data_IF_615989274083
#
_entry.id   IF_615989274083
#
_cell.length_a   1.000
_cell.length_b   1.000
_cell.length_c   1.000
_cell.angle_alpha   90.00
_cell.angle_beta   90.00
_cell.angle_gamma   90.00
#
_symmetry.space_group_name_H-M   'P 1'
#
loop_
_entity.id
_entity.type
_entity.pdbx_description
1 polymer ?
#
# COMPACT_ATOMS: atom_id res chain seq x y z
N UNK A 1 -32.38 31.69 9.22
CA UNK A 1 -31.42 31.64 10.25
C UNK A 1 -29.52 31.09 9.89
N UNK A 2 -28.58 31.02 9.13
CA UNK A 2 -27.69 30.92 8.89
C UNK A 2 -26.83 31.25 9.62
N UNK A 3 -26.12 30.30 10.33
CA UNK A 3 -25.06 29.99 11.17
C UNK A 3 -24.07 29.84 10.39
N UNK A 4 -23.36 30.87 10.33
CA UNK A 4 -21.76 30.83 9.82
C UNK A 4 -20.82 30.70 11.11
N UNK A 5 -20.22 29.30 10.57
CA UNK A 5 -19.07 28.78 11.61
C UNK A 5 -17.88 29.34 11.16
N UNK A 6 -16.67 30.22 11.35
CA UNK A 6 -15.53 30.28 11.26
C UNK A 6 -14.22 29.51 11.67
N UNK A 7 -14.26 28.66 10.45
CA UNK A 7 -13.27 27.50 10.51
C UNK A 7 -12.15 28.72 10.42
N UNK A 8 -11.09 28.22 11.61
CA UNK A 8 -9.67 28.42 11.87
C UNK A 8 -8.96 27.31 11.50
N UNK A 9 -8.08 27.60 10.55
CA UNK A 9 -7.26 26.98 9.72
C UNK A 9 -5.49 27.02 11.18
N UNK A 10 -5.04 25.56 11.76
CA UNK A 10 -4.16 25.39 12.40
C UNK A 10 -2.93 25.57 11.44
N UNK A 11 -2.15 26.58 11.50
CA UNK A 11 -0.38 26.36 10.76
C UNK A 11 0.26 25.40 11.24
N UNK A 12 0.35 24.05 9.94
CA UNK A 12 1.39 23.37 9.63
C UNK A 12 2.86 23.62 10.14
N UNK A 13 3.52 23.65 11.52
CA UNK A 13 4.83 23.79 11.68
C UNK A 13 6.07 22.54 11.69
N UNK A 14 6.64 22.77 10.42
CA UNK A 14 7.66 21.66 9.98
C UNK A 14 8.58 21.09 11.04
N UNK A 15 8.94 20.68 11.94
CA UNK A 15 10.06 21.14 13.08
C UNK A 15 10.96 19.84 12.37
N UNK A 16 11.90 20.35 11.84
CA UNK A 16 12.94 20.00 11.69
C UNK A 16 13.64 18.78 12.89
N UNK A 17 13.52 18.04 13.12
CA UNK A 17 14.94 17.31 13.96
C UNK A 17 15.81 16.91 13.19
N UNK A 18 17.40 17.50 13.61
CA UNK A 18 18.53 17.58 13.28
C UNK A 18 19.21 17.22 14.46
N UNK A 19 19.42 15.74 14.47
CA UNK A 19 20.46 14.88 14.78
C UNK A 19 21.31 14.19 14.15
N UNK A 20 22.68 14.24 13.66
CA UNK A 20 23.61 13.80 12.97
C UNK A 20 24.77 14.23 13.56
N UNK A 21 25.40 13.39 14.42
CA UNK A 21 26.55 13.34 14.82
C UNK A 21 27.67 12.66 13.47
N UNK A 22 28.26 13.56 12.88
CA UNK A 22 29.85 12.62 12.51
C UNK A 22 31.02 12.79 13.13
N UNK A 23 31.78 11.82 13.11
CA UNK A 23 32.76 11.73 12.87
C UNK A 23 33.81 12.05 11.55
N UNK A 24 34.81 12.30 12.09
CA UNK A 24 35.90 13.05 11.10
C UNK A 24 36.90 12.20 10.10
N UNK A 25 37.39 12.58 9.32
CA UNK A 25 38.27 12.48 8.78
C UNK A 25 38.98 11.45 7.75
N UNK A 26 39.56 11.30 6.64
CA UNK A 26 40.63 11.24 5.84
C UNK A 26 40.89 11.74 4.59
N UNK A 27 42.48 11.75 4.15
CA UNK A 27 42.59 12.78 3.16
C UNK A 27 42.22 12.67 1.65
N UNK A 28 41.93 14.07 0.86
CA UNK A 28 42.57 14.33 -0.08
C UNK A 28 43.31 14.16 -0.80
N UNK A 29 43.49 13.06 -2.34
CA UNK A 29 44.81 12.96 -2.84
C UNK A 29 44.62 14.25 -4.32
N UNK A 30 45.28 14.85 -3.71
CA UNK A 30 45.70 16.18 -5.64
C UNK A 30 46.09 15.08 -6.50
N UNK A 31 45.51 14.81 -7.88
CA UNK A 31 46.39 14.52 -8.93
C UNK A 31 46.43 15.54 -10.31
N UNK A 32 46.97 16.02 -10.36
CA UNK A 32 47.26 17.07 -11.47
C UNK A 32 47.50 17.00 -13.23
N UNK A 33 46.47 17.69 -13.68
CA UNK A 33 47.21 17.85 -15.29
C UNK A 33 47.45 16.65 -15.92
N UNK A 34 46.83 16.68 -16.89
CA UNK A 34 47.35 17.12 -18.37
C UNK A 34 46.35 17.26 -19.73
N UNK A 35 46.51 18.49 -20.60
CA UNK A 35 45.85 18.75 -21.75
C UNK A 35 46.57 17.86 -22.52
N UNK A 36 45.85 17.69 -23.62
CA UNK A 36 46.93 17.44 -24.89
C UNK A 36 46.07 17.43 -26.08
N UNK A 37 46.16 18.11 -26.92
CA UNK A 37 44.75 18.43 -28.04
C UNK A 37 45.49 17.62 -29.15
N UNK A 38 45.10 16.92 -29.23
CA UNK A 38 45.40 16.33 -31.04
C UNK A 38 44.44 16.55 -32.15
N UNK A 39 44.77 17.22 -33.09
CA UNK A 39 44.40 17.27 -34.32
C UNK A 39 44.12 16.37 -35.18
N UNK A 40 42.76 16.56 -35.76
CA UNK A 40 42.22 15.28 -36.86
C UNK A 40 42.37 16.06 -38.32
N UNK A 41 43.01 15.38 -39.36
CA UNK A 41 42.64 16.22 -40.46
C UNK A 41 41.37 15.14 -41.10
N UNK A 42 40.57 15.95 -41.88
CA UNK A 42 39.54 15.41 -42.76
C UNK A 42 39.74 14.40 -43.69
N UNK A 43 38.72 13.12 -43.82
CA UNK A 43 38.75 12.67 -45.32
C UNK A 43 37.51 12.04 -45.37
N UNK A 44 37.01 12.27 -46.40
CA UNK A 44 36.10 11.22 -47.19
C UNK A 44 34.86 10.69 -46.86
N UNK A 45 33.51 11.67 -47.46
CA UNK A 45 31.97 11.04 -47.75
C UNK A 45 31.63 10.36 -48.58
N UNK A 46 31.56 9.07 -48.13
CA UNK A 46 30.87 7.89 -48.82
C UNK A 46 29.48 7.96 -48.42
N UNK A 47 28.59 8.04 -49.24
CA UNK A 47 27.12 7.65 -48.67
C UNK A 47 26.66 6.62 -49.38
N UNK A 48 26.96 5.68 -47.80
CA UNK A 48 26.25 4.12 -48.22
C UNK A 48 25.06 4.10 -47.36
N UNK A 49 24.17 3.98 -47.90
CA UNK A 49 22.80 3.40 -47.28
C UNK A 49 22.92 3.18 -45.76
N UNK A 50 22.25 3.58 -45.09
CA UNK A 50 22.31 2.98 -43.50
C UNK A 50 21.51 2.35 -43.73
N UNK A 51 21.06 1.21 -44.04
CA UNK A 51 19.74 0.39 -42.87
C UNK A 51 19.66 0.89 -41.79
N UNK A 52 18.48 1.25 -40.98
CA UNK A 52 18.00 2.03 -40.58
C UNK A 52 17.79 0.82 -39.67
N UNK A 53 19.02 0.16 -38.76
CA UNK A 53 18.45 -1.15 -38.00
C UNK A 53 17.22 -0.27 -37.16
N UNK A 54 15.88 -1.12 -37.01
CA UNK A 54 15.26 -0.95 -36.17
C UNK A 54 15.62 -0.94 -34.81
N UNK A 55 15.43 0.42 -33.86
CA UNK A 55 15.93 0.58 -32.70
C UNK A 55 15.35 -0.67 -31.77
N UNK A 56 16.41 -1.88 -31.47
CA UNK A 56 16.19 -2.52 -31.12
C UNK A 56 16.22 -2.34 -29.36
N UNK A 57 15.33 -3.11 -28.29
CA UNK A 57 15.49 -2.43 -27.35
C UNK A 57 16.33 -3.30 -26.34
N UNK A 58 17.40 -2.76 -25.22
CA UNK A 58 18.43 -3.26 -25.05
C UNK A 58 18.61 -4.68 -23.90
N UNK A 59 19.38 -5.60 -23.90
CA UNK A 59 19.33 -6.73 -23.27
C UNK A 59 18.65 -6.61 -21.58
N UNK A 60 19.09 -5.54 -21.45
CA UNK A 60 18.76 -5.09 -19.74
C UNK A 60 17.32 -4.51 -19.70
N UNK A 61 16.81 -3.75 -20.45
CA UNK A 61 14.96 -3.48 -20.60
C UNK A 61 14.58 -4.87 -20.84
N UNK A 62 14.93 -5.80 -21.74
CA UNK A 62 14.57 -6.80 -21.85
C UNK A 62 14.31 -8.02 -20.79
N UNK A 63 15.36 -8.00 -20.01
CA UNK A 63 15.55 -8.83 -18.96
C UNK A 63 14.26 -8.27 -17.63
N UNK A 64 14.46 -6.89 -17.34
CA UNK A 64 13.45 -6.41 -16.16
C UNK A 64 11.74 -6.88 -16.92
N UNK A 65 11.70 -6.63 -18.38
CA UNK A 65 10.52 -6.94 -18.51
C UNK A 65 10.17 -8.44 -18.54
N UNK A 66 11.05 -9.46 -18.66
CA UNK A 66 10.58 -10.80 -18.25
C UNK A 66 10.52 -10.60 -17.20
N UNK A 67 11.39 -10.33 -15.79
CA UNK A 67 11.33 -10.10 -15.10
C UNK A 67 9.76 -9.88 -14.13
N UNK A 68 9.32 -8.91 -14.65
CA UNK A 68 8.18 -8.26 -14.49
C UNK A 68 6.82 -9.03 -15.01
N UNK A 69 6.97 -9.72 -15.93
CA UNK A 69 5.96 -10.50 -16.33
C UNK A 69 6.23 -11.88 -15.67
N UNK A 70 7.18 -12.06 -15.09
CA UNK A 70 6.83 -13.34 -13.70
C UNK A 70 6.03 -13.21 -12.67
N UNK A 71 5.80 -11.82 -12.22
CA UNK A 71 5.27 -11.30 -11.09
C UNK A 71 3.46 -11.86 -10.60
N UNK A 72 3.07 -12.80 -12.19
CA UNK A 72 1.86 -12.58 -12.52
C UNK A 72 1.04 -11.39 -12.66
N UNK A 73 1.62 -10.16 -13.05
CA UNK A 73 0.78 -9.22 -13.22
C UNK A 73 0.27 -9.20 -15.03
N UNK A 74 -0.96 -8.65 -15.62
CA UNK A 74 -1.68 -9.22 -16.53
C UNK A 74 -0.47 -8.30 -17.92
N UNK A 75 -1.03 -9.35 -19.01
CA UNK A 75 -0.26 -8.84 -20.26
C UNK A 75 -0.84 -7.59 -20.54
N UNK A 76 0.15 -7.09 -20.97
CA UNK A 76 -0.31 -5.94 -21.57
C UNK A 76 0.38 -5.65 -23.18
N UNK A 77 0.77 -7.04 -24.04
CA UNK A 77 0.89 -6.63 -25.26
C UNK A 77 -0.27 -6.38 -25.75
N UNK A 78 -0.47 -5.37 -27.00
CA UNK A 78 -1.24 -4.92 -27.68
C UNK A 78 -2.52 -4.31 -27.09
N UNK A 79 -2.21 -3.89 -25.66
CA UNK A 79 -3.65 -3.16 -24.94
C UNK A 79 -3.94 -1.55 -25.24
N UNK A 80 -4.87 -1.30 -25.25
CA UNK A 80 -5.61 -0.60 -25.40
C UNK A 80 -5.30 0.46 -24.32
N UNK A 81 -4.56 1.92 -24.52
CA UNK A 81 -4.02 2.35 -23.49
C UNK A 81 -5.37 3.95 -23.17
N UNK A 82 -5.42 3.49 -22.12
CA UNK A 82 -7.20 4.49 -21.81
C UNK A 82 -6.63 6.01 -20.71
N UNK A 83 -7.24 6.89 -20.22
CA UNK A 83 -7.28 7.90 -19.63
C UNK A 83 -8.83 7.77 -18.68
N UNK A 84 -9.03 7.66 -17.51
CA UNK A 84 -10.09 7.82 -17.02
C UNK A 84 -10.50 8.90 -16.19
N UNK A 85 -11.76 9.61 -16.54
CA UNK A 85 -11.60 10.86 -15.71
C UNK A 85 -12.43 10.34 -14.17
N UNK A 86 -11.80 10.77 -12.94
CA UNK A 86 -12.18 10.47 -11.88
C UNK A 86 -13.04 11.33 -11.01
N UNK A 87 -13.10 12.51 -11.81
CA UNK A 87 -13.69 13.76 -11.10
C UNK A 87 -13.16 14.76 -11.03
N UNK A 88 -13.29 16.12 -10.33
CA UNK A 88 -12.60 17.28 -9.82
C UNK A 88 -12.09 17.07 -8.78
N UNK A 89 -10.77 17.34 -8.58
CA UNK A 89 -10.07 18.21 -7.03
C UNK A 89 -9.92 19.62 -7.03
N UNK A 90 -9.87 20.24 -5.53
CA UNK A 90 -9.28 21.46 -5.23
C UNK A 90 -8.05 21.41 -4.74
N UNK A 91 -7.08 21.86 -5.40
CA UNK A 91 -5.36 21.90 -5.38
C UNK A 91 -5.49 22.71 -4.03
N UNK A 92 -4.44 22.39 -3.48
CA UNK A 92 -4.45 23.70 -2.43
C UNK A 92 -3.63 24.51 -3.26
N UNK A 93 -4.70 25.82 -2.59
CA UNK A 93 -3.97 27.14 -3.05
C UNK A 93 -4.42 27.91 -4.41
N UNK A 94 -5.01 26.65 -4.84
CA UNK A 94 -5.72 26.91 -6.53
C UNK A 94 -7.32 27.36 -6.58
N UNK A 95 -7.78 28.48 -6.72
CA UNK A 95 -9.15 28.43 -6.44
C UNK A 95 -9.96 28.32 -8.11
N UNK A 96 -9.91 26.86 -8.85
CA UNK A 96 -10.20 26.20 -9.98
C UNK A 96 -10.36 24.75 -8.92
N UNK A 97 -11.24 24.31 -9.47
CA UNK A 97 -11.30 22.64 -9.69
C UNK A 97 -10.56 22.24 -11.05
N UNK A 98 -9.67 21.32 -10.42
CA UNK A 98 -8.87 20.37 -11.62
C UNK A 98 -9.19 19.11 -11.69
N UNK A 99 -9.71 18.93 -12.69
CA UNK A 99 -10.33 17.41 -13.02
C UNK A 99 -8.93 16.66 -12.42
N UNK A 100 -9.18 15.31 -12.08
CA UNK A 100 -8.41 14.25 -11.96
C UNK A 100 -8.67 13.35 -12.94
N UNK A 101 -7.10 12.43 -13.55
CA UNK A 101 -7.34 11.13 -14.11
C UNK A 101 -6.20 10.23 -13.18
N UNK A 102 -6.94 8.84 -13.97
CA UNK A 102 -6.07 7.75 -14.06
C UNK A 102 -5.80 7.30 -15.22
N UNK A 103 -4.58 6.81 -15.89
CA UNK A 103 -3.87 6.44 -16.93
C UNK A 103 -4.13 4.48 -16.90
N UNK A 104 -4.69 3.85 -17.64
CA UNK A 104 -4.88 2.52 -17.19
C UNK A 104 -4.59 1.92 -18.94
N UNK A 105 -4.53 0.36 -18.98
CA UNK A 105 -4.43 -0.22 -20.11
C UNK A 105 -5.75 -1.38 -19.72
N UNK A 106 -6.20 -1.04 -20.78
CA UNK A 106 -7.63 -2.05 -20.92
C UNK A 106 -7.20 -3.55 -21.11
N UNK A 107 -7.81 -4.39 -20.26
CA UNK A 107 -7.87 -5.64 -20.73
C UNK A 107 -8.62 -6.28 -21.10
N UNK A 108 -9.95 -6.06 -20.45
CA UNK A 108 -11.37 -6.59 -21.17
C UNK A 108 -12.72 -5.46 -20.93
N UNK A 109 -13.51 -5.75 -22.22
CA UNK A 109 -14.22 -4.80 -21.96
C UNK A 109 -16.08 -5.60 -22.38
N UNK A 110 -16.54 -5.63 -21.81
CA UNK A 110 -17.70 -6.50 -21.90
C UNK A 110 -19.62 -5.54 -21.85
N UNK A 111 -19.30 -3.97 -22.85
CA UNK A 111 -20.28 -3.41 -22.87
C UNK A 111 -20.16 -2.29 -21.33
N UNK A 112 -20.85 -2.82 -20.88
CA UNK A 112 -21.13 -2.43 -19.27
C UNK A 112 -20.03 -2.44 -18.51
N UNK A 113 -19.21 -3.48 -18.49
CA UNK A 113 -17.65 -2.97 -17.58
C UNK A 113 -16.86 -3.01 -18.72
N UNK A 114 -15.58 -2.43 -18.00
CA UNK A 114 -13.81 -2.46 -18.45
C UNK A 114 -12.92 -2.91 -17.26
N UNK A 115 -12.72 -3.80 -17.74
CA UNK A 115 -11.58 -4.14 -16.53
C UNK A 115 -10.17 -3.73 -17.27
N UNK A 116 -9.40 -2.59 -16.16
CA UNK A 116 -7.85 -2.21 -16.63
C UNK A 116 -6.87 -2.69 -15.55
N UNK A 117 -5.63 -2.60 -16.16
CA UNK A 117 -4.57 -2.51 -15.16
C UNK A 117 -4.17 -1.14 -15.02
N UNK A 118 -3.91 -0.58 -13.37
CA UNK A 118 -3.64 0.85 -13.33
C UNK A 118 -1.92 1.00 -13.23
N UNK A 119 -1.43 1.93 -13.54
CA UNK A 119 -0.10 2.00 -13.33
C UNK A 119 0.35 2.24 -11.75
N UNK A 120 -0.32 1.90 -11.09
CA UNK A 120 -0.51 1.88 -9.52
C UNK A 120 -0.25 0.21 -9.57
N UNK A 121 -0.47 -0.98 -9.95
CA UNK A 121 -0.16 -2.63 -10.36
C UNK A 121 -1.71 -2.85 -9.55
N UNK A 122 -2.15 -2.39 -9.90
CA UNK A 122 -4.17 -2.60 -9.89
C UNK A 122 -4.75 -3.21 -10.73
N UNK A 123 -5.69 -4.27 -10.94
CA UNK A 123 -6.26 -4.01 -11.69
C UNK A 123 -8.06 -4.04 -11.10
N UNK A 124 -8.92 -3.09 -11.53
CA UNK A 124 -9.89 -2.65 -11.63
C UNK A 124 -10.80 -2.39 -12.34
N UNK A 125 -12.46 -3.15 -11.95
CA UNK A 125 -13.25 -3.10 -12.98
C UNK A 125 -13.96 -1.97 -12.84
N UNK A 126 -14.29 -1.18 -13.59
CA UNK A 126 -14.99 -0.20 -13.63
C UNK A 126 -16.56 -0.41 -14.12
N UNK A 127 -17.50 -0.15 -13.89
CA UNK A 127 -18.78 -0.79 -14.17
C UNK A 127 -20.20 0.20 -14.19
N UNK A 128 -20.84 0.53 -15.17
CA UNK A 128 -22.33 1.21 -15.44
C UNK A 128 -23.10 0.77 -13.46
N UNK A 129 -22.67 -0.21 -12.89
CA UNK A 129 -23.65 -0.07 -11.61
C UNK A 129 -23.14 0.22 -10.40
N UNK A 130 -21.55 0.44 -10.73
CA UNK A 130 -20.60 0.73 -9.63
C UNK A 130 -20.21 2.19 -10.50
N UNK A 131 -20.99 3.33 -10.28
CA UNK A 131 -20.38 4.30 -10.80
C UNK A 131 -19.73 5.28 -9.99
N UNK A 132 -18.65 6.50 -10.99
CA UNK A 132 -17.39 6.68 -9.94
C UNK A 132 -18.27 7.50 -8.97
N UNK A 133 -17.55 6.94 -7.65
CA UNK A 133 -17.83 7.11 -6.47
C UNK A 133 -17.89 9.01 -5.94
N UNK A 134 -17.08 9.49 -6.96
CA UNK A 134 -16.28 10.59 -6.53
C UNK A 134 -17.70 11.66 -7.30
N UNK A 135 -18.29 11.48 -8.46
CA UNK A 135 -18.82 12.24 -9.60
C UNK A 135 -20.82 11.87 -9.40
N UNK A 136 -20.62 10.60 -8.77
CA UNK A 136 -22.00 9.73 -9.09
C UNK A 136 -22.47 9.36 -10.43
N UNK A 137 -21.85 9.54 -11.32
CA UNK A 137 -22.10 9.41 -12.42
C UNK A 137 -20.90 7.93 -13.38
N UNK A 138 -21.40 7.49 -14.39
CA UNK A 138 -20.78 6.71 -15.05
C UNK A 138 -19.34 7.26 -15.48
N UNK A 139 -18.02 6.32 -15.38
CA UNK A 139 -17.04 6.55 -15.63
C UNK A 139 -16.82 6.85 -17.17
N UNK A 140 -16.20 8.32 -17.11
CA UNK A 140 -15.79 8.72 -18.56
C UNK A 140 -14.43 7.76 -18.90
N UNK A 141 -14.45 7.63 -20.52
CA UNK A 141 -12.88 6.91 -20.96
C UNK A 141 -12.89 7.56 -21.93
N UNK A 142 -11.40 7.76 -22.32
CA UNK A 142 -10.51 8.45 -23.47
C UNK A 142 -9.47 7.77 -23.78
N UNK A 143 -9.55 6.99 -24.76
CA UNK A 143 -8.41 6.27 -25.74
C UNK A 143 -7.29 7.44 -26.05
N UNK A 144 -6.01 7.22 -25.45
CA UNK A 144 -5.10 7.70 -25.45
C UNK A 144 -4.18 6.95 -26.31
N UNK A 145 -3.34 7.65 -27.48
CA UNK A 145 -2.33 7.32 -27.94
C UNK A 145 -1.00 7.55 -27.40
N UNK A 146 -0.92 6.05 -27.00
CA UNK A 146 0.34 5.95 -26.21
C UNK A 146 1.93 6.37 -26.00
N UNK A 147 2.28 6.61 -27.43
CA UNK A 147 3.06 7.03 -27.69
C UNK A 147 3.46 8.36 -27.93
N UNK A 148 2.36 9.16 -28.23
CA UNK A 148 2.52 10.26 -28.26
C UNK A 148 2.42 11.30 -26.74
N UNK A 149 1.73 10.19 -25.84
CA UNK A 149 1.74 10.52 -24.24
C UNK A 149 3.17 10.31 -23.21
N UNK A 150 3.37 9.26 -23.52
CA UNK A 150 5.22 9.04 -23.45
C UNK A 150 5.82 10.11 -23.61
N UNK A 151 5.97 10.45 -24.77
CA UNK A 151 6.94 11.32 -25.57
C UNK A 151 6.26 12.85 -24.62
N UNK A 152 5.28 13.42 -24.62
CA UNK A 152 4.93 14.41 -23.68
C UNK A 152 4.97 14.12 -22.51
N UNK A 153 5.05 12.93 -21.68
CA UNK A 153 5.56 13.27 -20.25
C UNK A 153 7.12 12.84 -19.76
N UNK A 154 8.06 12.47 -21.03
CA UNK A 154 9.42 12.58 -20.79
C UNK A 154 10.01 13.85 -21.18
N UNK A 155 9.26 14.59 -21.90
CA UNK A 155 9.40 15.97 -22.77
C UNK A 155 9.27 16.53 -20.92
N UNK A 156 8.07 16.60 -20.12
CA UNK A 156 8.10 17.47 -19.31
C UNK A 156 8.70 17.13 -17.89
N UNK A 157 8.81 15.48 -17.72
CA UNK A 157 10.01 14.75 -16.58
C UNK A 157 11.26 15.43 -16.73
N UNK A 158 12.24 15.98 -17.66
CA UNK A 158 13.05 16.24 -18.65
C UNK A 158 13.51 17.79 -18.33
N UNK A 159 11.90 18.20 -18.14
CA UNK A 159 12.42 19.67 -17.77
C UNK A 159 11.96 20.26 -16.39
N UNK A 160 11.39 19.21 -15.76
CA UNK A 160 11.16 20.29 -14.44
C UNK A 160 12.33 20.21 -12.92
N UNK A 161 11.74 21.51 -12.27
CA UNK A 161 12.83 21.90 -11.62
C UNK A 161 12.97 20.81 -10.13
N UNK A 162 14.68 20.72 -9.72
CA UNK A 162 14.75 20.38 -8.44
C UNK A 162 13.26 20.18 -6.94
N UNK A 163 12.98 21.51 -7.42
CA UNK A 163 11.77 21.56 -6.31
C UNK A 163 10.42 21.12 -6.72
N UNK A 164 9.88 21.25 -8.12
CA UNK A 164 9.07 20.57 -8.38
C UNK A 164 9.30 18.97 -8.19
N UNK A 165 10.71 18.25 -8.14
CA UNK A 165 10.88 17.11 -8.15
C UNK A 165 10.42 16.73 -6.93
N UNK A 166 10.98 17.56 -5.47
CA UNK A 166 10.78 17.18 -4.63
C UNK A 166 8.89 17.04 -3.75
N UNK A 167 8.17 17.95 -4.36
CA UNK A 167 6.93 17.59 -4.19
C UNK A 167 6.06 16.71 -4.95
N UNK A 168 6.80 15.74 -5.77
CA UNK A 168 5.98 14.82 -6.01
C UNK A 168 5.68 13.79 -5.22
N UNK A 169 6.10 13.15 -4.22
CA UNK A 169 6.13 12.33 -3.47
C UNK A 169 5.06 12.06 -2.22
N UNK A 170 4.28 13.03 -2.38
CA UNK A 170 3.42 13.54 -1.31
C UNK A 170 2.20 13.46 -2.03
N UNK A 171 1.20 12.61 -1.46
CA UNK A 171 -0.10 11.67 -1.90
C UNK A 171 -0.06 10.73 -2.64
N UNK A 172 0.58 10.26 -3.07
CA UNK A 172 0.28 8.74 -4.13
C UNK A 172 1.14 7.95 -3.72
N UNK A 173 0.11 6.94 -3.60
CA UNK A 173 0.41 5.44 -3.43
C UNK A 173 1.35 4.92 -4.00
N UNK A 174 1.49 5.02 -5.46
CA UNK A 174 2.85 4.38 -6.33
C UNK A 174 3.27 5.24 -6.18
N UNK A 175 5.08 4.86 -6.48
CA UNK A 175 6.00 5.84 -7.01
C UNK A 175 6.01 6.25 -8.50
N UNK A 176 6.44 7.02 -9.12
CA UNK A 176 6.86 7.85 -10.57
C UNK A 176 7.53 6.57 -10.79
N UNK A 177 8.70 5.90 -10.29
CA UNK A 177 9.54 4.46 -11.07
C UNK A 177 8.66 3.67 -11.25
N UNK A 178 7.75 3.17 -10.27
CA UNK A 178 6.68 2.56 -10.98
C UNK A 178 5.65 2.37 -11.78
N UNK A 179 5.31 3.51 -12.61
CA UNK A 179 4.34 4.20 -13.44
C UNK A 179 5.08 4.05 -14.72
N UNK A 180 6.34 4.84 -14.78
CA UNK A 180 6.97 4.83 -15.57
C UNK A 180 7.31 3.49 -16.20
N UNK A 181 7.65 2.51 -15.52
CA UNK A 181 7.81 1.07 -15.37
C UNK A 181 6.86 0.68 -16.28
N UNK A 182 5.63 0.72 -16.08
CA UNK A 182 4.57 -0.11 -16.67
C UNK A 182 4.33 0.41 -18.00
N UNK A 183 4.41 1.74 -17.87
CA UNK A 183 4.31 2.77 -19.08
C UNK A 183 5.41 1.96 -20.37
N UNK A 184 6.71 1.90 -19.63
CA UNK A 184 7.86 1.12 -20.54
C UNK A 184 7.36 -0.29 -20.95
N UNK A 185 6.93 -1.07 -20.41
CA UNK A 185 6.43 -2.74 -20.78
C UNK A 185 5.57 -2.43 -21.47
N UNK A 186 4.41 -1.38 -21.16
CA UNK A 186 3.27 -0.97 -22.16
C UNK A 186 3.62 -0.29 -23.86
N UNK A 187 4.37 0.29 -23.43
CA UNK A 187 5.14 0.76 -24.59
C UNK A 187 5.61 -0.70 -25.21
N UNK A 188 6.97 -1.36 -25.18
CA UNK A 188 7.40 -2.43 -25.40
C UNK A 188 6.51 -3.69 -26.26
N UNK A 189 5.26 -3.99 -25.22
CA UNK A 189 4.32 -4.49 -25.91
C UNK A 189 3.13 -4.04 -26.79
N UNK A 190 3.20 -2.49 -27.10
CA UNK A 190 2.75 -2.07 -28.87
C UNK A 190 3.71 -2.21 -30.00
N UNK A 191 4.73 -2.50 -29.79
CA UNK A 191 5.78 -2.14 -30.38
C UNK A 191 6.58 -1.04 -30.36
N UNK A 192 6.32 0.29 -29.39
CA UNK A 192 7.07 0.77 -29.53
C UNK A 192 8.64 1.09 -28.59
N UNK A 193 9.42 0.48 -29.21
CA UNK A 193 10.71 0.14 -28.56
C UNK A 193 11.58 0.93 -28.24
N UNK A 194 11.63 2.28 -29.14
CA UNK A 194 12.36 3.47 -28.70
C UNK A 194 11.92 4.38 -27.40
N UNK A 195 10.63 4.55 -27.06
CA UNK A 195 9.91 5.39 -26.03
C UNK A 195 10.14 4.21 -24.83
N UNK A 196 10.20 2.96 -24.87
CA UNK A 196 10.38 2.09 -23.77
C UNK A 196 11.68 2.20 -23.39
N UNK A 197 12.65 1.84 -23.97
CA UNK A 197 14.23 2.50 -23.95
C UNK A 197 14.35 3.45 -23.30
N UNK A 198 13.89 4.95 -24.31
CA UNK A 198 14.30 5.95 -23.27
C UNK A 198 13.89 6.28 -21.97
N UNK A 199 12.38 5.51 -21.92
CA UNK A 199 11.57 5.74 -20.55
C UNK A 199 12.69 4.52 -19.34
N UNK A 200 13.22 3.17 -19.46
CA UNK A 200 13.76 2.59 -19.03
C UNK A 200 15.22 3.45 -18.43
N UNK A 201 15.96 3.82 -19.46
CA UNK A 201 17.25 5.13 -19.82
C UNK A 201 16.93 6.26 -18.59
N UNK A 202 15.94 6.75 -18.59
CA UNK A 202 15.44 8.14 -18.04
C UNK A 202 15.22 7.63 -16.67
N UNK A 203 14.91 6.17 -15.61
CA UNK A 203 14.44 5.90 -15.01
C UNK A 203 15.85 5.35 -14.31
N UNK A 204 17.03 5.21 -14.79
CA UNK A 204 18.23 4.28 -14.59
C UNK A 204 19.07 6.01 -13.98
N UNK A 205 18.49 7.13 -14.71
CA UNK A 205 19.30 7.99 -15.02
C UNK A 205 18.86 9.02 -13.47
N UNK A 206 17.74 8.79 -13.18
CA UNK A 206 17.37 8.92 -11.95
C UNK A 206 17.62 9.32 -10.85
N UNK A 207 17.90 9.98 -9.68
CA UNK A 207 18.85 10.29 -9.08
C UNK A 207 18.31 9.57 -7.47
N UNK A 208 18.55 8.33 -7.11
CA UNK A 208 18.19 7.61 -5.73
C UNK A 208 17.89 8.57 -4.73
N UNK A 209 16.96 8.64 -4.42
CA UNK A 209 16.75 9.98 -2.84
C UNK A 209 17.25 9.65 -1.53
N UNK A 210 17.82 8.45 -1.67
CA UNK A 210 19.01 8.42 -0.40
C UNK A 210 20.27 8.89 -0.63
N UNK A 211 20.91 8.22 -1.72
CA UNK A 211 22.32 8.81 -2.11
C UNK A 211 22.47 10.02 -2.71
N UNK A 212 21.00 10.24 -3.83
CA UNK A 212 21.88 11.30 -4.75
C UNK A 212 22.86 10.65 -5.60
N UNK A 213 22.92 9.43 -5.99
CA UNK A 213 23.21 9.34 -7.33
C UNK A 213 22.18 8.48 -8.32
N UNK A 214 23.15 8.58 -9.68
CA UNK A 214 21.86 8.10 -10.12
C UNK A 214 21.94 6.38 -9.87
N UNK A 215 20.49 6.03 -9.99
CA UNK A 215 20.41 4.60 -9.82
C UNK A 215 21.03 3.49 -10.81
N UNK A 216 21.16 4.24 -11.92
CA UNK A 216 21.61 3.00 -12.74
C UNK A 216 20.79 1.86 -13.46
N UNK A 217 21.75 0.94 -13.54
CA UNK A 217 20.92 -0.26 -14.17
C UNK A 217 20.58 -1.72 -12.94
N UNK A 218 21.47 -1.74 -12.41
CA UNK A 218 21.03 -2.63 -11.07
C UNK A 218 20.22 -2.00 -10.20
N UNK A 219 20.62 -0.71 -10.06
CA UNK A 219 19.86 0.05 -8.40
C UNK A 219 18.38 0.07 -9.16
N UNK A 220 18.56 0.88 -10.39
CA UNK A 220 16.81 0.63 -11.08
C UNK A 220 16.12 -0.40 -10.88
N UNK A 221 16.34 -1.91 -11.12
CA UNK A 221 15.68 -3.15 -10.95
C UNK A 221 15.64 -3.77 -9.11
N UNK A 222 16.08 -2.82 -8.24
CA UNK A 222 16.63 -3.25 -6.94
C UNK A 222 15.40 -2.10 -6.43
N UNK A 223 15.02 -0.83 -7.05
CA UNK A 223 14.25 0.21 -6.52
C UNK A 223 12.92 -0.41 -7.55
N UNK A 224 12.62 -0.68 -8.24
CA UNK A 224 11.19 -1.21 -8.74
C UNK A 224 11.01 -2.38 -7.74
N UNK A 225 11.93 -3.38 -7.27
CA UNK A 225 11.57 -4.30 -6.96
C UNK A 225 10.84 -4.31 -5.54
N UNK A 226 11.98 -3.00 -4.56
CA UNK A 226 10.68 -2.31 -3.49
C UNK A 226 9.75 -1.83 -3.40
N UNK A 227 9.82 -1.01 -4.56
CA UNK A 227 8.05 -0.40 -4.76
C UNK A 227 6.71 -1.18 -5.01
N UNK A 228 7.36 -2.09 -6.05
CA UNK A 228 6.39 -3.37 -6.33
C UNK A 228 5.85 -4.05 -4.88
N UNK A 229 6.86 -5.00 -4.21
CA UNK A 229 6.53 -5.75 -3.03
C UNK A 229 5.79 -4.73 -1.91
N UNK A 230 5.82 -3.02 -2.03
CA UNK A 230 4.83 -2.35 -1.23
C UNK A 230 3.72 -2.53 -1.69
N UNK A 231 3.75 -2.43 -3.19
CA UNK A 231 2.56 -2.19 -3.83
C UNK A 231 1.29 -3.56 -3.61
N UNK A 232 2.24 -4.65 -3.53
CA UNK A 232 1.40 -6.01 -3.50
C UNK A 232 1.33 -6.18 -1.95
N UNK A 233 2.37 -5.85 -0.81
CA UNK A 233 2.11 -5.66 0.47
C UNK A 233 1.23 -4.77 0.91
N UNK A 234 0.93 -3.85 0.31
CA UNK A 234 -0.28 -3.05 0.77
C UNK A 234 -1.51 -3.84 0.34
N UNK A 235 -1.61 -4.24 -1.38
CA UNK A 235 -2.68 -4.54 -1.06
C UNK A 235 -3.41 -5.79 -0.29
N UNK A 236 -1.88 -7.00 0.01
CA UNK A 236 -2.48 -8.34 0.77
C UNK A 236 -2.70 -7.98 2.00
N UNK A 237 -2.29 -6.41 2.89
CA UNK A 237 -2.53 -6.09 3.84
C UNK A 237 -4.16 -5.56 4.26
N UNK A 238 -4.68 -4.72 2.82
CA UNK A 238 -6.31 -4.20 3.07
C UNK A 238 -6.85 -5.39 2.77
N UNK A 239 -6.44 -6.31 2.16
CA UNK A 239 -7.76 -7.67 1.36
C UNK A 239 -8.25 -8.21 3.11
N UNK A 240 -7.26 -7.83 3.84
CA UNK A 240 -7.85 -8.32 5.56
C UNK A 240 -8.80 -7.59 5.78
N UNK A 241 -9.73 -6.45 5.40
CA UNK A 241 -10.64 -5.88 5.09
C UNK A 241 -12.24 -6.25 4.96
N UNK A 242 -11.91 -7.20 4.07
CA UNK A 242 -12.61 -8.13 3.03
C UNK A 242 -12.94 -9.58 3.71
N UNK A 243 -14.08 -9.73 4.50
CA UNK A 243 -14.19 -11.06 4.81
C UNK A 243 -14.60 -11.83 3.59
N UNK A 244 -15.04 -11.95 2.28
CA UNK A 244 -14.88 -12.76 1.24
C UNK A 244 -13.46 -13.23 1.12
N UNK A 245 -12.78 -12.51 1.71
CA UNK A 245 -11.29 -13.19 1.30
C UNK A 245 -10.40 -14.16 2.44
N UNK A 246 -10.17 -15.82 2.20
CA UNK A 246 -10.23 -16.98 2.90
C UNK A 246 -8.46 -16.64 3.62
N UNK A 247 -8.15 -16.97 4.65
CA UNK A 247 -6.90 -16.60 5.20
C UNK A 247 -5.71 -17.35 4.48
N UNK A 248 -6.82 -18.44 3.78
CA UNK A 248 -5.71 -19.14 2.64
C UNK A 248 -4.76 -18.40 1.68
N UNK A 249 -6.04 -17.63 1.14
CA UNK A 249 -5.71 -16.61 -0.03
C UNK A 249 -4.66 -15.45 0.18
N UNK A 250 -4.76 -15.06 1.68
CA UNK A 250 -3.71 -13.95 2.32
C UNK A 250 -3.02 -14.51 2.40
N UNK A 251 -2.41 -15.58 2.91
CA UNK A 251 -1.05 -16.82 3.18
C UNK A 251 -0.43 -16.91 1.99
N UNK A 252 -1.16 -17.29 0.65
CA UNK A 252 -0.91 -16.94 -0.53
C UNK A 252 -0.09 -16.03 -1.08
N UNK A 253 -0.44 -14.96 -0.97
CA UNK A 253 -0.60 -13.24 -1.17
C UNK A 253 0.93 -12.86 -0.42
N UNK A 254 1.16 -13.23 0.41
CA UNK A 254 2.68 -12.88 1.39
C UNK A 254 3.52 -13.89 1.16
N UNK A 255 3.30 -15.27 0.66
CA UNK A 255 4.30 -16.02 0.15
C UNK A 255 4.82 -15.40 -1.13
N UNK A 256 3.87 -15.28 -2.18
CA UNK A 256 4.30 -14.46 -3.16
C UNK A 256 5.05 -13.13 -3.30
N UNK A 257 4.90 -12.45 -1.82
CA UNK A 257 5.57 -11.06 -1.84
C UNK A 257 7.16 -11.81 -1.38
N UNK A 258 7.02 -12.23 -0.35
CA UNK A 258 8.29 -12.90 -0.15
C UNK A 258 9.33 -14.05 -1.23
N UNK A 259 8.75 -14.81 -1.92
CA UNK A 259 9.50 -15.00 -3.18
C UNK A 259 9.48 -14.07 -4.38
N UNK A 260 8.66 -13.63 -4.87
CA UNK A 260 9.30 -12.50 -6.00
C UNK A 260 10.51 -11.37 -5.25
N UNK A 261 10.02 -11.26 -4.68
CA UNK A 261 11.00 -9.37 -3.63
C UNK A 261 11.74 -10.29 -2.56
N UNK A 262 12.61 -11.58 -2.99
CA UNK A 262 13.09 -12.04 -1.60
C UNK A 262 14.14 -10.93 -0.68
N UNK A 263 15.06 -9.86 -1.42
CA UNK A 263 15.61 -8.74 -0.76
C UNK A 263 15.37 -7.33 -0.57
N UNK A 264 13.33 -7.33 -0.95
CA UNK A 264 12.72 -5.98 -0.40
C UNK A 264 12.97 -6.04 1.25
N UNK A 265 12.67 -4.68 1.94
CA UNK A 265 12.68 -4.84 2.79
C UNK A 265 10.68 -5.15 3.20
N UNK A 266 10.31 -5.48 2.82
CA UNK A 266 8.70 -5.81 2.73
C UNK A 266 8.84 -7.74 2.41
N UNK A 267 9.66 -8.66 2.51
CA UNK A 267 9.88 -9.48 2.53
C UNK A 267 9.94 -10.27 3.94
N UNK A 268 10.44 -9.92 4.78
CA UNK A 268 10.40 -9.91 5.82
C UNK A 268 9.21 -10.01 6.84
N UNK A 269 8.74 -9.00 6.43
CA UNK A 269 7.02 -9.08 6.84
C UNK A 269 6.11 -9.73 6.77
N UNK A 270 6.45 -10.07 5.03
CA UNK A 270 5.50 -11.01 4.35
C UNK A 270 5.77 -12.19 4.97
N UNK A 271 7.56 -12.74 5.55
CA UNK A 271 7.35 -13.85 5.56
C UNK A 271 6.76 -14.15 7.26
N UNK A 272 6.75 -13.23 8.43
CA UNK A 272 6.06 -12.93 9.52
C UNK A 272 4.96 -13.41 9.31
N UNK A 273 3.99 -12.25 8.50
CA UNK A 273 2.64 -12.66 7.75
C UNK A 273 2.46 -13.62 8.41
N UNK A 274 2.84 -14.25 6.80
CA UNK A 274 2.74 -15.59 6.82
C UNK A 274 2.77 -16.99 7.22
N UNK A 275 3.42 -17.20 8.48
CA UNK A 275 3.92 -17.67 9.87
C UNK A 275 2.70 -17.33 10.62
N UNK A 276 1.89 -16.11 10.82
CA UNK A 276 1.06 -16.35 11.93
C UNK A 276 -0.48 -16.47 11.37
N UNK A 277 -0.46 -16.14 10.07
CA UNK A 277 -1.30 -16.82 8.98
C UNK A 277 -1.47 -18.68 9.11
N UNK A 278 -0.48 -19.12 8.85
CA UNK A 278 -0.14 -20.59 8.99
C UNK A 278 -0.73 -20.76 10.01
N UNK A 279 -0.21 -20.37 11.79
CA UNK A 279 -0.96 -20.95 12.58
C UNK A 279 -2.04 -20.89 12.34
N UNK A 280 -2.92 -19.25 12.21
CA UNK A 280 -4.38 -19.48 12.36
C UNK A 280 -5.23 -20.17 11.61
N UNK A 281 -4.79 -20.24 10.58
CA UNK A 281 -5.76 -21.97 9.58
C UNK A 281 -5.51 -22.72 10.13
N UNK A 282 -4.52 -23.20 11.07
CA UNK A 282 -4.59 -24.19 11.74
C UNK A 282 -5.87 -24.69 12.86
N UNK A 283 -5.30 -23.63 13.80
CA UNK A 283 -6.66 -23.30 14.90
C UNK A 283 -7.36 -23.03 14.35
N UNK A 284 -7.80 -22.88 13.19
CA UNK A 284 -9.27 -22.47 12.56
C UNK A 284 -9.89 -23.84 12.11
N UNK A 285 -9.03 -24.63 11.30
CA UNK A 285 -9.56 -26.39 11.61
C UNK A 285 -9.62 -27.01 12.39
N UNK A 286 -8.57 -26.88 13.87
CA UNK A 286 -9.09 -27.40 15.10
C UNK A 286 -10.44 -26.67 15.28
N UNK A 287 -10.34 -25.54 15.67
CA UNK A 287 -12.04 -24.92 15.62
C UNK A 287 -13.00 -25.38 15.21
N UNK A 288 -13.45 -25.74 13.79
CA UNK A 288 -14.12 -25.73 13.06
C UNK A 288 -14.10 -27.73 13.17
N UNK A 289 -13.48 -28.41 13.39
CA UNK A 289 -13.51 -29.69 14.16
C UNK A 289 -14.16 -29.99 15.48
N UNK A 290 -13.96 -28.92 16.31
CA UNK A 290 -14.80 -28.48 17.94
C UNK A 290 -16.44 -28.73 17.38
N UNK A 291 -17.01 -29.46 18.07
CA UNK A 291 -18.76 -28.99 18.29
C UNK A 291 -18.99 -27.95 18.89
N UNK A 292 -18.44 -26.38 18.69
CA UNK A 292 -18.99 -25.62 19.15
C UNK A 292 -20.34 -25.33 19.81
N UNK A 293 -20.53 -25.74 20.92
CA UNK A 293 -21.89 -25.08 21.63
C UNK A 293 -22.26 -23.73 21.26
N UNK A 294 -23.71 -23.05 21.00
CA UNK A 294 -24.35 -22.08 20.93
C UNK A 294 -23.44 -21.10 22.01
N UNK A 295 -23.65 -20.45 22.13
CA UNK A 295 -22.84 -19.32 22.94
C UNK A 295 -23.71 -19.61 24.16
N UNK A 296 -24.87 -18.98 24.05
CA UNK A 296 -25.92 -19.16 25.35
C UNK A 296 -26.14 -20.78 26.28
N UNK A 297 -25.05 -21.85 25.48
CA UNK A 297 -25.34 -22.85 26.35
C UNK A 297 -23.89 -23.33 27.07
N UNK A 298 -22.78 -22.36 27.07
CA UNK A 298 -21.94 -22.12 27.39
C UNK A 298 -21.62 -21.98 28.24
N UNK A 299 -20.37 -22.32 29.42
CA UNK A 299 -20.51 -21.31 30.82
C UNK A 299 -19.88 -20.11 30.66
N UNK A 300 -19.88 -18.98 31.05
CA UNK A 300 -19.30 -17.50 30.79
C UNK A 300 -17.68 -17.71 30.45
N UNK A 301 -16.99 -18.35 31.24
CA UNK A 301 -15.42 -18.59 30.91
C UNK A 301 -15.62 -19.11 29.75
N UNK A 302 -16.18 -20.07 29.14
CA UNK A 302 -16.83 -20.55 28.06
C UNK A 302 -16.67 -19.91 26.19
N UNK A 303 -17.91 -18.78 26.94
CA UNK A 303 -18.23 -17.37 26.26
C UNK A 303 -17.03 -16.54 25.96
N UNK A 304 -16.42 -16.78 27.12
CA UNK A 304 -15.30 -15.61 26.89
C UNK A 304 -14.15 -15.70 26.02
N UNK A 305 -13.82 -17.21 26.06
CA UNK A 305 -12.94 -17.99 25.56
C UNK A 305 -13.22 -17.67 23.89
N UNK A 306 -14.61 -18.17 23.39
CA UNK A 306 -14.88 -18.18 22.41
C UNK A 306 -14.82 -16.90 21.72
N UNK A 307 -15.83 -16.13 22.77
CA UNK A 307 -15.51 -14.45 21.79
C UNK A 307 -14.39 -13.81 21.53
N UNK A 308 -12.98 -14.03 22.47
CA UNK A 308 -12.04 -13.70 22.00
C UNK A 308 -11.39 -14.23 21.19
N UNK A 309 -11.50 -15.73 20.82
CA UNK A 309 -11.25 -16.45 19.65
C UNK A 309 -11.91 -16.05 18.24
N UNK A 310 -13.17 -15.34 18.42
CA UNK A 310 -14.04 -14.60 17.24
C UNK A 310 -13.41 -13.37 16.85
N UNK A 311 -12.69 -12.56 17.89
CA UNK A 311 -12.35 -11.47 17.77
C UNK A 311 -11.04 -11.24 16.17
N UNK A 312 -10.76 -12.80 15.99
CA UNK A 312 -10.24 -12.88 14.48
C UNK A 312 -11.07 -12.18 13.08
N UNK A 313 -12.36 -12.23 13.15
CA UNK A 313 -12.95 -11.76 12.66
C UNK A 313 -14.00 -10.79 13.09
N UNK A 314 -13.58 -9.49 14.00
CA UNK A 314 -13.48 -8.03 14.31
C UNK A 314 -13.09 -7.77 13.08
N UNK A 315 -14.29 -6.72 12.53
CA UNK A 315 -13.86 -5.71 10.88
C UNK A 315 -14.50 -4.87 11.51
N UNK A 316 -13.27 -3.69 12.04
CA UNK A 316 -13.87 -2.38 12.14
C UNK A 316 -13.26 -1.51 11.47
N UNK A 317 -13.46 -0.16 10.76
CA UNK A 317 -13.33 0.86 10.12
C UNK A 317 -12.49 1.66 10.66
N UNK A 318 -11.10 2.77 9.84
CA UNK A 318 -10.66 3.47 10.14
C UNK A 318 -11.22 5.26 9.39
N UNK A 319 -11.67 6.35 10.02
CA UNK A 319 -12.82 6.63 9.21
C UNK A 319 -11.75 7.89 9.01
N UNK A 320 -11.11 8.21 9.84
CA UNK A 320 -10.35 9.71 9.42
C UNK A 320 -8.63 9.44 9.05
N UNK A 321 -8.07 10.60 8.87
CA UNK A 321 -6.86 10.57 8.15
C UNK A 321 -6.11 11.65 8.44
N UNK A 322 -5.29 11.79 9.77
CA UNK A 322 -4.93 10.77 10.68
C UNK A 322 -5.85 10.34 11.51
N UNK A 323 -5.96 9.09 12.03
CA UNK A 323 -6.77 8.53 12.60
C UNK A 323 -6.51 7.23 13.03
N UNK A 324 -7.49 6.42 14.28
CA UNK A 324 -7.39 5.16 14.46
C UNK A 324 -8.39 4.47 14.16
N UNK A 325 -8.33 2.94 13.67
CA UNK A 325 -9.51 2.20 13.58
C UNK A 325 -9.99 1.89 14.82
N UNK A 326 -11.54 1.78 15.22
CA UNK A 326 -12.12 2.41 16.45
C UNK A 326 -12.58 0.83 16.34
N UNK A 327 -12.02 -0.25 16.80
CA UNK A 327 -12.52 -1.16 17.07
C UNK A 327 -14.44 -1.64 17.21
N UNK A 328 -15.26 -0.85 17.94
CA UNK A 328 -16.02 -0.63 18.13
C UNK A 328 -17.25 -0.83 17.22
N UNK A 329 -16.38 0.38 15.66
CA UNK A 329 -16.98 0.51 14.43
C UNK A 329 -17.33 -0.40 13.86
N UNK A 330 -17.39 -2.00 14.34
CA UNK A 330 -18.16 -2.95 13.35
C UNK A 330 -19.21 -2.71 12.66
N UNK A 331 -19.28 -3.41 11.38
CA UNK A 331 -20.55 -3.43 10.82
C UNK A 331 -22.00 -4.29 11.29
N UNK A 332 -21.63 -4.94 12.52
CA UNK A 332 -22.72 -5.76 13.14
C UNK A 332 -22.89 -5.07 13.89
N UNK A 333 -22.46 -3.61 14.81
CA UNK A 333 -22.65 -2.95 15.62
C UNK A 333 -23.43 -1.20 15.69
N UNK A 334 -23.73 -1.26 14.07
CA UNK A 334 -24.27 -0.59 13.25
C UNK A 334 -23.54 0.20 12.32
N UNK A 335 -21.77 0.54 12.76
CA UNK A 335 -21.40 0.86 12.09
C UNK A 335 -21.56 2.57 11.82
N UNK A 336 -21.05 3.20 11.01
CA UNK A 336 -21.25 4.43 10.57
C UNK A 336 -22.17 4.79 9.96
N UNK A 337 -22.78 3.98 8.64
CA UNK A 337 -23.97 3.87 8.37
C UNK A 337 -24.95 3.32 8.88
N UNK A 338 -26.31 4.03 9.32
CA UNK A 338 -27.26 3.52 10.50
C UNK A 338 -28.19 2.32 9.64
N UNK A 339 -27.93 1.55 9.72
CA UNK A 339 -28.40 0.21 9.44
C UNK A 339 -29.18 -0.24 10.66
N UNK A 340 -30.41 -0.91 10.38
CA UNK A 340 -30.98 -1.83 11.45
C UNK A 340 -30.22 -3.15 11.61
N UNK A 341 -29.33 -2.93 13.05
CA UNK A 341 -28.29 -4.33 12.57
C UNK A 341 -29.26 -5.73 13.62
N UNK A 342 -29.92 -6.34 13.26
CA UNK A 342 -30.56 -7.41 13.71
C UNK A 342 -29.35 -8.23 14.39
N UNK A 343 -28.94 -8.46 15.49
CA UNK A 343 -27.71 -9.09 16.06
C UNK A 343 -27.54 -8.88 17.50
N UNK A 344 -26.63 -9.62 17.98
CA UNK A 344 -26.13 -9.58 19.09
C UNK A 344 -24.73 -8.30 19.43
N UNK A 345 -24.55 -7.32 18.51
CA UNK A 345 -23.41 -7.31 17.87
C UNK A 345 -21.42 -7.56 17.66
N UNK A 346 -20.85 -6.92 17.73
CA UNK A 346 -19.50 -7.77 17.47
C UNK A 346 -18.87 -8.78 18.43
N UNK A 347 -18.13 -9.50 18.49
CA UNK A 347 -17.60 -9.92 19.33
C UNK A 347 -17.24 -9.30 20.78
N UNK A 348 -15.98 -8.02 20.06
CA UNK A 348 -15.79 -7.20 20.91
C UNK A 348 -16.77 -6.13 22.07
N UNK A 349 -17.89 -5.68 21.32
CA UNK A 349 -19.26 -5.34 22.22
C UNK A 349 -19.52 -6.51 22.96
N UNK A 350 -20.06 -7.40 22.78
CA UNK A 350 -20.38 -8.65 23.63
C UNK A 350 -19.72 -8.69 24.59
N UNK A 351 -18.04 -8.85 24.55
CA UNK A 351 -17.17 -9.01 25.84
C UNK A 351 -16.98 -7.85 26.58
N UNK A 352 -17.42 -6.25 25.75
CA UNK A 352 -17.86 -5.39 26.62
C UNK A 352 -19.14 -5.47 27.65
N UNK A 353 -19.90 -5.92 26.90
CA UNK A 353 -21.07 -6.00 28.11
C UNK A 353 -21.26 -7.36 28.80
N UNK A 354 -20.28 -8.16 28.73
CA UNK A 354 -19.94 -9.11 30.06
C UNK A 354 -18.95 -8.41 31.43
N UNK A 355 -18.65 -7.39 30.50
CA UNK A 355 -17.58 -6.62 31.83
C UNK A 355 -16.71 -7.07 32.99
N UNK A 356 -16.94 -7.29 34.05
CA UNK A 356 -15.42 -7.71 34.78
C UNK A 356 -15.39 -8.97 35.07
N UNK A 357 -16.14 -9.78 34.38
CA UNK A 357 -15.99 -11.37 34.18
C UNK A 357 -15.26 -11.97 32.93
N UNK A 358 -14.89 -10.87 32.02
CA UNK A 358 -14.45 -10.92 31.13
C UNK A 358 -12.87 -10.84 31.31
N UNK A 359 -13.08 -9.76 32.09
CA UNK A 359 -10.82 -9.07 32.60
C UNK A 359 -10.42 -10.09 32.36
N UNK A 360 -10.28 -11.38 33.36
CA UNK A 360 -9.41 -12.19 33.53
C UNK A 360 -8.37 -12.84 31.90
N UNK A 361 -9.25 -13.59 31.07
CA UNK A 361 -9.23 -13.99 29.84
C UNK A 361 -8.88 -12.87 28.98
N UNK A 362 -9.26 -11.10 29.12
CA UNK A 362 -8.88 -10.38 28.13
C UNK A 362 -7.19 -10.32 28.71
N UNK A 363 -7.40 -9.94 29.79
CA UNK A 363 -5.40 -9.58 29.86
C UNK A 363 -4.84 -11.14 29.50
N UNK A 364 -4.90 -11.60 29.58
CA UNK A 364 -4.57 -13.32 29.35
C UNK A 364 -3.84 -13.16 27.55
N UNK A 365 -4.65 -12.88 27.06
CA UNK A 365 -4.71 -12.95 25.25
C UNK A 365 -4.00 -11.26 24.81
N UNK A 366 -3.64 -10.13 25.88
CA UNK A 366 -3.18 -8.94 25.50
C UNK A 366 -2.15 -9.32 24.31
N UNK A 367 -1.53 -10.19 24.52
CA UNK A 367 -0.26 -10.87 23.28
C UNK A 367 -0.77 -11.09 22.40
N UNK A 368 -1.74 -11.32 22.02
CA UNK A 368 -2.47 -12.78 21.38
C UNK A 368 -2.13 -11.70 19.51
N UNK A 369 -0.77 -12.04 19.05
CA UNK A 369 -0.73 -11.33 17.63
C UNK A 369 -1.31 -12.06 16.60
N UNK A 370 -2.48 -12.74 16.82
CA UNK A 370 -3.49 -13.10 15.40
C UNK A 370 -3.86 -11.66 14.90
N UNK A 371 -4.03 -11.89 13.66
CA UNK A 371 -4.93 -10.90 12.74
C UNK A 371 -6.17 -10.87 13.28
N UNK A 372 -6.88 -9.95 13.05
CA UNK A 372 -8.27 -9.62 13.13
C UNK A 372 -8.51 -8.67 11.17
N UNK A 373 -9.59 -8.85 10.97
CA UNK A 373 -10.26 -7.81 9.79
C UNK A 373 -10.12 -6.71 9.71
N UNK A 374 -9.61 -6.06 10.40
CA UNK A 374 -9.58 -4.59 11.07
C UNK A 374 -7.92 -4.34 10.22
N UNK A 375 -8.39 -2.98 9.35
CA UNK A 375 -7.10 -2.62 9.24
C UNK A 375 -6.71 -1.35 9.52
N UNK A 376 -5.59 -0.59 10.25
CA UNK A 376 -5.39 0.69 10.64
C UNK A 376 -4.11 1.03 9.90
N UNK A 377 -4.36 2.36 9.80
CA UNK A 377 -3.40 3.01 9.06
C UNK A 377 -3.28 4.61 9.12
N UNK A 378 -1.76 5.52 9.46
CA UNK A 378 -1.49 6.46 9.53
C UNK A 378 -2.34 7.56 8.43
N UNK A 379 -1.88 7.53 7.24
CA UNK A 379 -2.22 7.79 5.81
C UNK A 379 -2.20 7.11 5.03
N UNK A 380 -3.20 7.34 4.19
CA UNK A 380 -3.74 6.22 2.96
C UNK A 380 -2.51 6.64 1.59
N UNK A 381 -1.51 7.75 1.68
CA UNK A 381 -0.63 8.12 0.91
C UNK A 381 0.80 7.61 0.85
N UNK A 382 1.05 7.16 1.99
CA UNK A 382 2.21 6.17 2.20
C UNK A 382 1.47 5.06 2.60
N UNK A 383 2.63 3.95 2.64
CA UNK A 383 2.87 2.39 3.33
C UNK A 383 2.84 2.62 4.89
N UNK A 384 1.40 2.80 5.50
CA UNK A 384 1.07 3.20 7.12
C UNK A 384 0.38 2.01 7.58
N UNK A 385 -0.03 0.35 6.49
CA UNK A 385 -1.23 0.30 6.94
C UNK A 385 -0.72 -1.28 7.90
N UNK A 386 -1.42 -1.53 8.85
CA UNK A 386 -1.33 -2.94 10.10
C UNK A 386 -2.69 -3.28 9.80
N UNK A 387 -2.53 -3.97 10.30
CA UNK A 387 -3.62 -5.35 10.79
C UNK A 387 -3.87 -5.39 11.88
N UNK A 388 -5.05 -4.68 13.38
CA UNK A 388 -4.74 -4.68 14.29
C UNK A 388 -4.70 -6.20 14.97
N UNK A 389 -4.18 -6.54 15.85
CA UNK A 389 -4.00 -8.04 16.50
C UNK A 389 -5.29 -8.19 17.30
N UNK A 390 -5.30 -9.63 17.72
CA UNK A 390 -6.62 -9.72 18.80
C UNK A 390 -6.42 -8.91 20.38
N UNK A 391 -4.99 -8.88 20.19
CA UNK A 391 -4.47 -8.50 21.78
C UNK A 391 -4.69 -7.26 21.67
N UNK A 392 -4.57 -6.32 20.72
CA UNK A 392 -4.62 -5.04 20.19
C UNK A 392 -6.27 -4.55 20.93
N UNK A 393 -7.28 -5.38 20.27
CA UNK A 393 -8.58 -5.61 20.70
C UNK A 393 -8.79 -6.21 21.88
N UNK A 394 -8.20 -6.63 23.22
CA UNK A 394 -8.47 -6.85 24.08
C UNK A 394 -7.79 -6.16 25.13
N UNK A 395 -6.59 -5.24 24.69
CA UNK A 395 -6.44 -4.12 25.50
C UNK A 395 -7.23 -2.96 24.95
N UNK A 396 -7.82 -2.62 24.05
CA UNK A 396 -9.15 -1.90 23.64
C UNK A 396 -10.21 -2.15 24.63
N UNK A 397 -10.73 -3.24 24.39
CA UNK A 397 -12.00 -4.12 25.49
C UNK A 397 -12.11 -3.71 26.40
N UNK A 398 -10.60 -4.29 27.48
CA UNK A 398 -10.20 -3.50 28.95
C UNK A 398 -10.61 -2.07 29.15
N UNK A 399 -9.97 -1.26 28.12
CA UNK A 399 -9.71 0.17 28.20
C UNK A 399 -11.08 0.59 28.38
N UNK A 400 -12.36 -0.27 27.30
CA UNK A 400 -13.68 0.24 27.76
C UNK A 400 -14.01 0.07 28.59
N UNK A 401 -14.05 -1.23 29.34
CA UNK A 401 -15.05 -2.33 30.40
C UNK A 401 -14.49 -0.89 31.84
N UNK A 402 -12.70 -0.47 31.70
CA UNK A 402 -12.41 -0.08 32.90
C UNK A 402 -11.82 1.13 32.58
N UNK A 403 -12.58 2.15 32.15
CA UNK A 403 -12.29 3.51 31.90
C UNK A 403 -11.18 4.40 32.68
N UNK A 404 -9.85 4.00 32.99
CA UNK A 404 -8.60 4.43 33.71
C UNK A 404 -7.46 5.58 33.17
N UNK A 405 -7.66 4.98 31.42
CA UNK A 405 -6.57 5.58 31.14
C UNK A 405 -5.13 5.02 30.80
N UNK A 406 -4.88 4.11 31.85
CA UNK A 406 -3.61 3.80 31.63
C UNK A 406 -2.98 3.06 31.31
N UNK A 407 -1.35 2.91 30.39
CA UNK A 407 -1.54 2.36 29.71
C UNK A 407 -0.41 1.16 30.06
N UNK A 408 -0.19 -0.38 29.74
CA UNK A 408 0.65 -1.21 29.85
C UNK A 408 1.90 -1.37 28.92
N UNK A 409 2.87 -1.64 28.75
CA UNK A 409 3.50 -1.99 28.11
C UNK A 409 4.45 -3.10 27.44
N UNK A 410 2.96 -3.49 26.56
CA UNK A 410 3.01 -5.16 26.50
C UNK A 410 4.22 -5.50 25.54
N UNK A 411 4.62 -4.62 24.63
CA UNK A 411 5.43 -4.71 23.37
C UNK A 411 6.86 -5.22 24.27
N UNK A 412 7.46 -4.61 25.22
CA UNK A 412 8.82 -4.83 25.94
C UNK A 412 8.84 -6.06 26.70
N UNK A 413 7.44 -6.05 28.02
CA UNK A 413 7.51 -7.97 28.19
C UNK A 413 6.06 -7.60 28.75
N UNK A 414 5.50 -8.44 27.70
CA UNK A 414 4.18 -9.08 28.00
C UNK A 414 3.33 -9.99 29.21
N UNK A 415 4.88 -10.28 30.01
CA UNK A 415 4.44 -11.03 31.39
C UNK A 415 4.13 -10.30 32.52
N UNK A 416 5.19 -9.17 32.60
CA UNK A 416 5.03 -8.27 33.60
C UNK A 416 3.89 -7.30 33.37
N UNK A 417 3.33 -6.93 31.93
CA UNK A 417 2.73 -6.10 31.38
C UNK A 417 0.47 -6.59 32.44
N UNK A 418 1.26 -8.15 31.51
CA UNK A 418 -0.28 -8.77 32.55
C UNK A 418 -0.56 -9.39 33.73
N UNK A 419 0.84 -9.20 34.42
CA UNK A 419 0.85 -9.10 35.89
C UNK A 419 0.20 -8.09 36.73
N UNK A 420 0.91 -6.78 36.45
CA UNK A 420 0.60 -5.53 36.01
C UNK A 420 -1.01 -5.46 36.06
N UNK A 421 -1.87 -5.67 35.04
CA UNK A 421 -2.53 -5.67 34.83
C UNK A 421 -3.78 -6.39 35.41
N UNK A 422 -3.20 -7.58 35.96
CA UNK A 422 -4.10 -8.26 36.94
C UNK A 422 -4.47 -7.88 38.55
N UNK A 423 -2.82 -7.41 39.17
CA UNK A 423 -2.76 -6.55 39.95
C UNK A 423 -4.01 -5.31 40.21
N UNK A 424 -3.86 -4.29 39.19
CA UNK A 424 -4.67 -3.43 39.06
C UNK A 424 -6.06 -3.48 38.48
N UNK A 425 -6.78 -4.43 37.82
CA UNK A 425 -7.61 -4.45 37.84
C UNK A 425 -8.81 -5.62 38.32
N UNK A 426 -7.95 -6.83 38.53
CA UNK A 426 -8.63 -7.66 39.75
C UNK A 426 -8.33 -7.59 41.17
N UNK A 427 -7.17 -6.65 41.82
CA UNK A 427 -6.93 -6.29 43.03
C UNK A 427 -5.77 -7.56 43.45
N UNK A 428 -6.00 -8.57 42.38
CA UNK A 428 -5.03 -9.82 42.77
C UNK A 428 -3.44 -9.52 42.99
#
# INVERSE_FOLDING_TARGET
>A
MRRTFPLALPAILLLQSACSDKPDSSPQTQSSASNSAVALPEADKSDGQSISSKPSLSAHSRALFEWFDSLGVPNLDNRNYLQIYLGTYWALGDDKEKPQYSNVFLLESNGSEKKAFTLGMRTVTYSDENPNMLTGRPYEFKEVNLRKDVIRRLKHLRSRTPEENRLRHIGRQSSELMELFILARGCFGAGHYQEAEELITYMSETPDLKTQEPLGKEGLQNALAEDMAKSFMWKAVRDFSDPEIPRQDLLQRFREIAKHFPQSSQAVRARESAEILIRMIQEDEAHAQKKVRPLEEMTVQEQVAELIYQLRDQNATQHSQPGSCDIFDDPRDGGWIPRQVEGKGSPATQLVKMGDVALEQLIDAVDDNSFTRCVGFHRNFYFSHHVIRVGECCQTIIDRIQLTGRRFDIEGNPQRAKAAMKIWYLGN
#
